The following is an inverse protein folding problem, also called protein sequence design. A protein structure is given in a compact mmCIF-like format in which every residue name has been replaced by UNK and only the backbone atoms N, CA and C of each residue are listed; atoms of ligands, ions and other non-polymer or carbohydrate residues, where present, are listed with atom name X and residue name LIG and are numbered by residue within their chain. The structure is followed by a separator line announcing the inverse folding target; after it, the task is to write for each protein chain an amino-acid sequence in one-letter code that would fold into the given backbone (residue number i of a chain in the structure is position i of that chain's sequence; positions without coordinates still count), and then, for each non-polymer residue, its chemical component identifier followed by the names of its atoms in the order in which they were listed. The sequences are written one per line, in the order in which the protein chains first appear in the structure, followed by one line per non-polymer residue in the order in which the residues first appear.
data_IF_941732265278
#
_entry.id   IF_941732265278
#
_cell.length_a   1.000
_cell.length_b   1.000
_cell.length_c   1.000
_cell.angle_alpha   90.00
_cell.angle_beta   90.00
_cell.angle_gamma   90.00
#
_symmetry.space_group_name_H-M   'P 1'
#
loop_
_entity.id
_entity.type
_entity.pdbx_description
1 polymer ?
#
# COMPACT_ATOMS: atom_id res chain seq x y z
N UNK A 1 57.12 -22.99 39.99
CA UNK A 1 56.00 -23.37 39.81
C UNK A 1 55.14 -22.37 40.34
N UNK A 2 54.89 -21.67 41.33
CA UNK A 2 53.93 -20.96 41.99
C UNK A 2 53.99 -19.70 40.59
N UNK A 3 54.87 -18.90 40.20
CA UNK A 3 54.76 -17.63 39.08
C UNK A 3 53.81 -18.03 38.10
N UNK A 4 54.54 -18.96 37.67
CA UNK A 4 53.85 -19.98 36.06
C UNK A 4 52.23 -19.82 36.01
N UNK A 5 51.56 -20.39 37.25
CA UNK A 5 50.17 -21.05 37.30
C UNK A 5 49.67 -19.47 37.17
N UNK A 6 50.20 -18.15 38.10
CA UNK A 6 49.72 -16.72 38.04
C UNK A 6 49.70 -16.57 36.80
N UNK A 7 50.60 -17.02 35.57
CA UNK A 7 50.92 -16.29 34.33
C UNK A 7 49.81 -17.09 33.33
N UNK A 8 49.63 -18.21 33.72
CA UNK A 8 48.34 -19.02 32.97
C UNK A 8 46.83 -18.42 33.09
N UNK A 9 47.13 -18.36 35.07
CA UNK A 9 45.07 -17.52 34.92
C UNK A 9 45.22 -16.43 34.41
N UNK A 10 46.15 -15.21 34.38
CA UNK A 10 46.00 -14.18 33.55
C UNK A 10 45.72 -14.49 31.77
N UNK A 11 46.55 -15.45 31.49
CA UNK A 11 45.86 -15.57 29.94
C UNK A 11 44.09 -15.80 29.60
N UNK A 12 43.62 -16.65 30.94
CA UNK A 12 42.58 -17.52 30.41
C UNK A 12 41.58 -16.00 30.59
N UNK A 13 41.65 -15.14 31.79
CA UNK A 13 40.98 -13.99 31.89
C UNK A 13 40.54 -12.91 30.95
N UNK A 14 41.62 -13.10 29.49
CA UNK A 14 41.42 -12.30 28.53
C UNK A 14 40.89 -12.42 27.45
N UNK A 15 40.64 -13.96 27.61
CA UNK A 15 39.77 -14.72 26.49
C UNK A 15 38.22 -14.41 26.60
N UNK A 16 37.98 -13.34 26.93
CA UNK A 16 35.98 -13.20 27.51
C UNK A 16 35.67 -11.70 27.01
N UNK A 17 36.21 -12.15 25.25
CA UNK A 17 35.23 -10.66 24.85
C UNK A 17 34.33 -10.80 24.17
N UNK A 18 32.89 -10.02 24.33
CA UNK A 18 31.39 -10.91 23.99
C UNK A 18 31.27 -10.18 22.59
N UNK A 19 30.91 -10.97 21.65
CA UNK A 19 30.55 -10.78 20.40
C UNK A 19 29.47 -9.87 19.75
N UNK A 20 29.75 -8.85 19.14
CA UNK A 20 28.50 -7.46 19.37
C UNK A 20 27.66 -7.98 17.77
N UNK A 21 26.07 -8.58 18.37
CA UNK A 21 25.11 -8.64 17.29
C UNK A 21 24.85 -7.35 16.72
N UNK A 22 24.42 -7.88 15.30
CA UNK A 22 24.33 -6.44 14.30
C UNK A 22 22.23 -6.23 14.85
N UNK A 23 22.06 -5.36 14.48
CA UNK A 23 20.69 -5.15 15.12
C UNK A 23 19.66 -4.94 13.61
N UNK A 24 18.85 -5.49 12.94
CA UNK A 24 17.94 -5.16 11.73
C UNK A 24 17.84 -3.87 11.45
N UNK A 25 17.66 -3.55 10.16
CA UNK A 25 17.11 -2.20 10.02
C UNK A 25 15.58 -2.17 9.45
N UNK A 26 14.90 -1.97 9.91
CA UNK A 26 13.14 -2.27 9.36
C UNK A 26 12.85 -0.88 8.56
N UNK A 27 12.15 -1.26 7.49
CA UNK A 27 11.41 -0.72 6.37
C UNK A 27 10.53 -0.30 6.18
N UNK A 28 9.89 0.82 6.27
CA UNK A 28 8.33 1.03 6.27
C UNK A 28 7.95 1.67 4.83
N UNK A 29 6.84 1.13 4.32
CA UNK A 29 5.87 1.31 2.73
C UNK A 29 5.07 1.79 3.20
N UNK A 30 4.41 2.76 2.46
CA UNK A 30 2.79 3.65 2.59
C UNK A 30 2.79 3.89 1.82
N UNK A 31 1.27 3.45 1.26
CA UNK A 31 1.04 4.26 -0.35
C UNK A 31 -0.48 4.95 -0.14
N UNK A 32 -1.45 5.65 -0.88
CA UNK A 32 -2.31 6.40 -0.66
C UNK A 32 -3.93 6.26 -1.08
N UNK A 33 -4.61 7.54 -2.03
CA UNK A 33 -5.58 7.56 -1.10
C UNK A 33 -6.58 8.34 -2.56
N UNK A 34 -7.61 7.66 -3.24
CA UNK A 34 -8.26 7.71 -4.47
C UNK A 34 -9.47 7.57 -3.87
N UNK A 35 -10.95 7.32 -3.61
CA UNK A 35 -12.37 7.29 -3.20
C UNK A 35 -13.57 8.48 -3.70
N UNK A 36 -14.48 8.28 -4.68
CA UNK A 36 -14.97 8.95 -5.47
C UNK A 36 -16.27 9.44 -4.78
N UNK A 37 -16.93 10.14 -3.89
CA UNK A 37 -17.95 10.30 -3.40
C UNK A 37 -19.01 10.97 -4.22
N UNK A 38 -20.03 10.20 -4.83
CA UNK A 38 -20.64 11.01 -5.86
C UNK A 38 -22.08 10.94 -5.06
N UNK A 39 -22.64 12.99 -5.02
CA UNK A 39 -23.58 13.00 -4.28
C UNK A 39 -24.56 13.87 -5.63
N UNK A 40 -25.73 13.04 -5.31
CA UNK A 40 -26.74 13.20 -6.40
C UNK A 40 -27.84 14.68 -6.01
N UNK A 41 -27.85 15.45 -6.73
CA UNK A 41 -28.28 16.81 -6.56
C UNK A 41 -29.28 16.91 -7.20
N UNK A 42 -30.37 17.54 -6.57
CA UNK A 42 -31.86 17.38 -7.30
C UNK A 42 -31.64 18.85 -8.09
N UNK A 43 -31.78 19.50 -9.32
CA UNK A 43 -31.66 20.53 -9.97
C UNK A 43 -33.24 20.68 -10.33
N UNK A 44 -34.21 21.79 -9.63
CA UNK A 44 -35.04 22.08 -10.19
C UNK A 44 -35.16 22.91 -11.70
N UNK A 45 -35.84 22.82 -12.57
CA UNK A 45 -35.76 23.42 -13.77
C UNK A 45 -37.07 24.43 -14.11
N UNK A 46 -36.95 25.10 -14.39
CA UNK A 46 -38.26 26.79 -14.62
C UNK A 46 -38.27 26.01 -16.24
N UNK A 47 -39.21 24.99 -16.51
CA UNK A 47 -39.65 25.03 -17.80
C UNK A 47 -40.64 26.05 -18.36
N UNK A 48 -40.80 26.90 -19.43
CA UNK A 48 -41.55 27.81 -19.65
C UNK A 48 -43.36 26.90 -20.16
N UNK A 49 -43.92 28.27 -19.47
CA UNK A 49 -45.14 27.24 -19.55
C UNK A 49 -46.14 27.74 -20.78
N UNK A 50 -46.10 26.72 -21.73
CA UNK A 50 -46.75 27.09 -22.77
C UNK A 50 -48.24 27.24 -22.75
N UNK A 51 -48.86 28.09 -23.03
CA UNK A 51 -50.36 28.36 -23.11
C UNK A 51 -50.54 28.84 -24.49
N UNK A 52 -51.62 27.67 -25.24
CA UNK A 52 -51.98 27.80 -26.56
C UNK A 52 -53.83 27.91 -26.53
N UNK A 53 -54.37 28.03 -27.20
CA UNK A 53 -55.88 28.27 -27.35
C UNK A 53 -56.21 28.29 -28.41
N UNK A 54 -57.33 27.51 -29.11
CA UNK A 54 -58.56 27.81 -30.46
C UNK A 54 -59.45 28.07 -30.11
N UNK A 55 -60.52 28.82 -30.80
CA UNK A 55 -61.62 28.59 -31.00
C UNK A 55 -61.76 28.52 -32.37
N UNK A 56 -63.19 27.00 -32.77
CA UNK A 56 -63.72 26.75 -34.37
C UNK A 56 -64.62 27.28 -34.34
N UNK A 57 -65.55 27.39 -35.55
CA UNK A 57 -67.05 27.17 -35.85
C UNK A 57 -67.67 25.93 -35.32
N UNK A 58 -66.73 24.83 -36.17
CA UNK A 58 -67.33 23.87 -36.73
C UNK A 58 -67.29 22.89 -35.46
N UNK A 59 -68.19 21.60 -35.38
CA UNK A 59 -68.15 20.65 -34.65
C UNK A 59 -66.77 19.56 -33.57
N UNK A 60 -65.50 20.73 -34.69
CA UNK A 60 -64.20 19.74 -34.39
C UNK A 60 -63.53 20.95 -34.06
N UNK A 61 -62.28 20.72 -32.83
CA UNK A 61 -61.44 21.42 -32.85
C UNK A 61 -60.34 20.62 -31.81
N UNK A 62 -59.00 21.05 -32.91
CA UNK A 62 -57.72 20.67 -32.96
C UNK A 62 -56.74 21.64 -32.27
N UNK A 63 -56.06 21.25 -31.35
CA UNK A 63 -54.89 22.09 -30.93
C UNK A 63 -53.62 21.84 -30.77
N UNK A 64 -52.94 21.82 -31.19
CA UNK A 64 -51.55 20.72 -31.76
C UNK A 64 -49.59 21.90 -30.87
N UNK A 65 -49.20 21.52 -29.75
CA UNK A 65 -47.92 22.43 -29.86
C UNK A 65 -46.99 21.59 -29.80
N UNK A 66 -45.67 22.29 -29.10
CA UNK A 66 -44.40 21.33 -29.69
C UNK A 66 -44.43 20.16 -28.75
N UNK A 67 -45.05 19.88 -27.68
CA UNK A 67 -45.17 18.17 -26.56
C UNK A 67 -46.47 17.85 -27.13
N UNK A 68 -47.78 18.00 -27.56
CA UNK A 68 -49.04 17.58 -27.41
C UNK A 68 -49.95 17.98 -28.71
N UNK A 69 -50.85 16.76 -28.61
CA UNK A 69 -51.74 17.45 -29.98
C UNK A 69 -53.10 16.94 -28.63
N UNK A 70 -54.11 18.08 -28.64
CA UNK A 70 -55.42 18.00 -28.23
C UNK A 70 -56.57 17.89 -29.61
N UNK A 71 -57.42 17.25 -29.44
CA UNK A 71 -58.52 16.86 -30.60
C UNK A 71 -59.72 16.51 -29.84
N UNK A 72 -60.88 17.60 -30.37
CA UNK A 72 -62.11 17.58 -29.72
C UNK A 72 -62.67 17.79 -30.79
N UNK A 73 -63.86 16.79 -30.41
CA UNK A 73 -64.97 15.95 -31.48
C UNK A 73 -66.37 16.33 -30.53
N UNK A 74 -67.73 16.90 -31.26
CA UNK A 74 -68.97 16.72 -30.77
C UNK A 74 -70.00 16.05 -32.13
N UNK A 75 -70.49 15.18 -31.82
CA UNK A 75 -71.44 13.99 -32.55
C UNK A 75 -72.18 13.47 -31.63
N UNK A 76 -73.47 13.42 -32.10
CA UNK A 76 -74.40 12.76 -31.62
C UNK A 76 -75.03 13.68 -30.12
N UNK A 77 -74.74 14.58 -29.99
CA UNK A 77 -74.34 15.63 -28.60
C UNK A 77 -73.59 14.45 -27.54
N UNK A 78 -72.86 13.92 -28.15
CA UNK A 78 -71.42 13.52 -27.29
C UNK A 78 -70.89 14.34 -27.41
N UNK A 79 -69.39 14.99 -26.91
CA UNK A 79 -68.47 14.87 -26.63
C UNK A 79 -67.13 14.13 -26.53
N UNK A 80 -66.87 13.77 -27.85
CA UNK A 80 -65.12 13.19 -27.49
C UNK A 80 -63.98 14.11 -27.25
N UNK A 81 -63.32 13.76 -26.64
CA UNK A 81 -61.88 14.52 -26.68
C UNK A 81 -60.37 13.04 -25.98
N UNK A 82 -59.41 13.53 -27.05
CA UNK A 82 -58.10 12.69 -26.86
C UNK A 82 -57.14 13.56 -26.53
N UNK A 83 -56.02 13.66 -26.07
CA UNK A 83 -55.09 14.44 -25.52
C UNK A 83 -53.55 13.60 -25.51
N UNK A 84 -53.05 13.66 -26.80
CA UNK A 84 -51.87 12.75 -26.98
C UNK A 84 -50.41 13.77 -26.91
N UNK A 85 -49.71 12.81 -26.07
CA UNK A 85 -48.59 13.72 -25.46
C UNK A 85 -47.49 12.84 -27.50
N UNK A 86 -46.29 13.65 -27.93
CA UNK A 86 -45.16 13.81 -28.97
C UNK A 86 -44.32 13.14 -28.22
N UNK A 87 -43.49 12.69 -28.99
CA UNK A 87 -42.08 11.66 -28.80
C UNK A 87 -41.10 12.71 -29.01
N UNK A 88 -41.14 13.81 -28.14
CA UNK A 88 -39.87 14.80 -28.34
C UNK A 88 -39.23 14.82 -27.36
N UNK A 89 -37.57 14.86 -27.96
CA UNK A 89 -36.45 15.16 -26.45
C UNK A 89 -35.94 16.41 -27.05
N UNK A 90 -36.05 17.33 -26.19
CA UNK A 90 -35.94 18.82 -26.03
C UNK A 90 -34.67 19.13 -25.11
N UNK A 91 -33.51 19.30 -25.58
CA UNK A 91 -32.29 19.12 -24.45
C UNK A 91 -32.13 20.35 -23.69
N UNK A 92 -31.49 20.39 -22.87
CA UNK A 92 -32.01 21.15 -21.57
C UNK A 92 -30.64 21.14 -21.06
N UNK A 93 -29.74 22.71 -21.13
CA UNK A 93 -28.48 22.85 -20.73
C UNK A 93 -28.55 22.86 -19.16
N UNK A 94 -27.75 22.21 -18.57
CA UNK A 94 -27.64 22.14 -17.22
C UNK A 94 -26.19 22.22 -16.75
N UNK A 95 -26.04 23.07 -16.49
CA UNK A 95 -24.48 23.76 -15.78
C UNK A 95 -24.45 22.60 -14.16
N UNK A 96 -24.06 21.13 -14.20
CA UNK A 96 -23.54 20.51 -12.85
C UNK A 96 -22.35 20.92 -12.82
N UNK A 97 -21.90 20.62 -11.11
CA UNK A 97 -20.36 21.05 -10.63
C UNK A 97 -19.90 19.80 -10.34
N UNK A 98 -19.23 18.60 -11.17
CA UNK A 98 -18.32 17.78 -11.82
C UNK A 98 -17.21 18.19 -10.26
N UNK A 99 -18.10 17.76 -9.03
CA UNK A 99 -17.19 17.74 -7.54
C UNK A 99 -15.92 16.41 -7.98
N UNK A 100 -14.74 16.00 -8.72
CA UNK A 100 -13.95 14.76 -8.18
C UNK A 100 -13.48 15.09 -6.66
N UNK A 101 -13.76 14.35 -5.91
CA UNK A 101 -13.32 14.03 -4.56
C UNK A 101 -12.53 12.33 -4.45
N UNK A 102 -11.32 12.59 -4.34
CA UNK A 102 -10.48 10.82 -4.67
C UNK A 102 -10.00 11.02 -2.91
N UNK A 103 -10.36 9.71 -2.12
CA UNK A 103 -9.68 8.97 -1.10
C UNK A 103 -9.99 7.59 -0.76
N UNK A 104 -9.30 6.29 -1.23
CA UNK A 104 -9.16 5.22 -0.53
C UNK A 104 -7.58 5.03 -0.74
N UNK A 105 -6.71 4.40 0.09
CA UNK A 105 -6.62 3.42 1.21
C UNK A 105 -6.30 2.30 0.70
N UNK A 106 -5.51 1.89 -0.13
CA UNK A 106 -4.73 0.58 -0.31
C UNK A 106 -2.79 0.88 0.09
N UNK A 107 -2.30 -0.17 0.68
CA UNK A 107 -0.89 -0.09 0.87
C UNK A 107 -0.37 -1.84 1.03
N UNK A 108 0.01 -2.15 -0.71
CA UNK A 108 1.15 -3.23 -0.69
C UNK A 108 1.77 -2.92 0.53
N UNK A 109 2.43 -3.36 1.26
CA UNK A 109 3.09 -3.24 2.31
C UNK A 109 4.52 -4.69 1.53
N UNK A 110 5.06 -4.33 1.12
CA UNK A 110 6.14 -5.65 0.33
C UNK A 110 6.84 -5.49 1.28
N UNK A 111 6.73 -6.67 2.24
CA UNK A 111 6.89 -7.24 3.53
C UNK A 111 8.65 -7.96 2.46
N UNK A 112 9.98 -7.58 2.73
CA UNK A 112 11.15 -7.80 2.37
C UNK A 112 11.36 -8.71 3.55
N UNK A 113 11.58 -10.26 3.29
CA UNK A 113 11.42 -11.21 4.34
C UNK A 113 13.54 -11.02 3.83
N UNK A 114 13.75 -10.88 5.20
CA UNK A 114 15.35 -10.71 5.49
C UNK A 114 16.38 -11.68 5.78
N UNK A 115 16.96 -12.31 4.14
CA UNK A 115 17.65 -13.08 4.10
C UNK A 115 18.91 -12.88 4.73
N UNK A 116 18.97 -13.34 6.15
CA UNK A 116 20.25 -13.36 6.40
C UNK A 116 21.67 -14.06 5.61
N UNK A 117 21.99 -12.92 4.71
CA UNK A 117 23.31 -13.00 3.70
C UNK A 117 24.44 -13.25 4.78
N UNK A 118 24.83 -14.02 4.92
CA UNK A 118 26.35 -14.62 6.04
C UNK A 118 27.02 -13.38 5.78
N UNK A 119 27.44 -12.61 6.79
CA UNK A 119 28.53 -11.80 6.24
C UNK A 119 30.01 -11.90 6.01
N UNK A 120 30.34 -11.79 4.95
CA UNK A 120 32.09 -12.17 4.38
C UNK A 120 32.70 -11.84 5.31
N UNK A 121 33.55 -12.62 6.51
CA UNK A 121 34.72 -11.87 7.09
C UNK A 121 35.47 -10.71 6.51
N UNK A 122 35.57 -9.37 6.97
CA UNK A 122 36.90 -8.90 6.69
C UNK A 122 38.39 -9.15 6.65
N UNK A 123 39.01 -9.15 5.49
CA UNK A 123 40.22 -9.22 5.67
C UNK A 123 41.18 -9.06 6.75
N UNK A 124 40.72 -8.40 7.83
CA UNK A 124 41.05 -8.17 9.11
C UNK A 124 40.56 -8.87 10.16
N UNK A 125 39.62 -9.76 10.14
CA UNK A 125 38.81 -10.51 11.06
C UNK A 125 39.47 -12.05 10.34
N UNK A 126 39.55 -12.09 9.58
CA UNK A 126 40.17 -13.64 8.94
C UNK A 126 41.78 -13.56 9.32
N UNK A 127 42.21 -12.38 9.18
CA UNK A 127 43.46 -12.48 9.46
C UNK A 127 43.55 -12.65 10.83
N UNK A 128 43.05 -11.96 11.95
CA UNK A 128 42.63 -12.02 13.57
C UNK A 128 42.54 -13.95 13.67
N UNK A 129 41.49 -14.25 12.83
CA UNK A 129 41.31 -15.92 13.19
C UNK A 129 42.66 -16.33 12.72
N UNK A 130 43.37 -16.40 11.42
CA UNK A 130 44.25 -17.10 11.36
C UNK A 130 45.49 -16.95 12.47
N UNK A 131 45.98 -15.75 12.59
CA UNK A 131 46.97 -15.61 13.84
C UNK A 131 46.36 -16.39 15.12
N UNK A 132 45.30 -15.92 15.27
CA UNK A 132 44.83 -17.09 16.69
C UNK A 132 45.27 -18.71 16.75
N UNK A 133 44.70 -19.16 15.75
CA UNK A 133 45.09 -20.91 15.15
C UNK A 133 46.93 -20.83 14.75
N UNK A 134 47.21 -19.93 14.85
CA UNK A 134 48.35 -20.07 14.86
C UNK A 134 49.37 -20.22 16.26
N UNK A 135 48.66 -19.09 17.01
CA UNK A 135 49.24 -19.41 18.52
C UNK A 135 49.03 -20.41 19.03
N UNK A 136 47.62 -20.98 18.91
CA UNK A 136 47.63 -22.44 19.72
C UNK A 136 48.27 -23.20 18.73
N UNK A 137 48.97 -23.99 18.08
CA UNK A 137 49.75 -24.10 17.71
C UNK A 137 51.22 -24.21 18.32
N UNK A 138 51.15 -23.16 18.33
CA UNK A 138 52.52 -22.83 18.93
C UNK A 138 52.09 -22.84 20.60
N UNK A 139 51.31 -22.39 21.12
CA UNK A 139 51.18 -23.26 22.30
C UNK A 139 51.17 -24.46 22.77
N UNK A 140 50.64 -25.25 21.70
CA UNK A 140 50.41 -26.83 22.00
C UNK A 140 52.00 -27.55 21.82
N UNK A 141 52.69 -27.33 21.17
CA UNK A 141 54.42 -27.14 21.08
C UNK A 141 55.08 -26.70 21.54
N UNK A 142 54.83 -26.03 22.51
CA UNK A 142 55.74 -25.63 23.44
C UNK A 142 55.30 -26.86 24.84
N UNK A 143 54.16 -27.01 25.26
CA UNK A 143 53.54 -28.13 25.85
C UNK A 143 54.05 -29.37 25.69
N UNK A 144 53.88 -29.68 24.70
CA UNK A 144 54.79 -31.10 24.21
C UNK A 144 56.59 -30.96 24.57
N UNK A 145 57.24 -30.08 24.39
CA UNK A 145 58.49 -29.81 24.86
C UNK A 145 59.16 -29.62 25.73
N UNK A 146 58.12 -28.63 26.68
CA UNK A 146 58.28 -29.11 28.39
C UNK A 146 57.59 -30.45 28.96
N UNK A 147 56.52 -31.24 28.25
CA UNK A 147 56.36 -32.47 28.76
C UNK A 147 58.02 -33.59 28.71
N UNK A 148 58.51 -33.19 27.59
CA UNK A 148 59.68 -34.29 27.03
C UNK A 148 60.88 -33.63 27.86
N UNK A 149 61.32 -32.44 28.41
CA UNK A 149 61.81 -32.12 28.78
C UNK A 149 61.57 -32.29 30.35
N UNK A 150 60.63 -32.46 31.14
CA UNK A 150 60.50 -33.29 32.25
C UNK A 150 60.61 -34.84 32.15
N UNK A 151 60.29 -35.63 31.32
CA UNK A 151 60.67 -36.68 30.77
C UNK A 151 61.79 -37.11 30.80
N UNK A 152 62.81 -36.59 30.71
CA UNK A 152 64.69 -36.55 29.66
C UNK A 152 65.11 -35.76 31.68
N UNK A 153 64.51 -34.83 32.63
CA UNK A 153 64.58 -34.41 33.90
C UNK A 153 64.61 -36.01 34.77
N UNK A 154 63.73 -36.01 34.37
CA UNK A 154 62.53 -37.75 35.64
C UNK A 154 63.30 -38.65 35.20
N UNK A 155 64.01 -38.96 34.09
CA UNK A 155 65.01 -40.24 33.71
C UNK A 155 66.51 -39.99 34.18
N UNK A 156 66.85 -40.90 35.21
CA UNK A 156 68.06 -40.90 35.91
C UNK A 156 69.07 -41.34 35.24
#
# INVERSE_FOLDING_TARGET
MKNFILVLFSFVAVACSSIRQVTPTEKIVTETRVETVFQTDTVFLEVPQIVERIVTKDTVSVLENEFAKSAASVSEGLLSHSLETKPVQKPVEVQTKIVYRDSVIFKDVVVYETVEVEKELTGWQSFKMKMGGWFLGILIILIVFAILYIVKFLKP
#
